data_IF_273444143581
#
_entry.id   IF_273444143581
#
_cell.length_a   1.000
_cell.length_b   1.000
_cell.length_c   1.000
_cell.angle_alpha   90.00
_cell.angle_beta   90.00
_cell.angle_gamma   90.00
#
_symmetry.space_group_name_H-M   'P 1'
#
loop_
_entity.id
_entity.type
_entity.pdbx_description
1 polymer ?
#
# COMPACT_ATOMS: atom_id res chain seq x y z
N UNK A 1 -15.41 -3.78 13.25
CA UNK A 1 -14.34 -2.41 12.07
C UNK A 1 -14.36 -1.55 13.56
N UNK A 2 -12.92 -1.77 14.12
CA UNK A 2 -12.34 -0.46 14.78
C UNK A 2 -12.42 0.42 14.17
N UNK A 3 -12.66 1.35 13.94
CA UNK A 3 -12.55 2.79 13.45
C UNK A 3 -11.36 3.52 14.49
N UNK A 4 -9.99 2.95 14.05
CA UNK A 4 -8.87 3.43 14.19
C UNK A 4 -8.65 4.53 13.15
N UNK A 5 -9.34 5.50 12.94
CA UNK A 5 -9.31 6.68 12.38
C UNK A 5 -8.31 7.22 13.23
N UNK A 6 -7.02 7.27 12.62
CA UNK A 6 -5.61 8.24 12.92
C UNK A 6 -6.36 9.93 12.85
N UNK A 7 -6.42 9.84 13.92
CA UNK A 7 -7.23 11.22 14.76
C UNK A 7 -5.83 12.18 14.24
N UNK A 8 -5.93 13.64 13.15
CA UNK A 8 -5.68 14.65 13.04
C UNK A 8 -4.63 14.86 14.64
N UNK A 9 -3.74 15.09 14.78
CA UNK A 9 -2.87 15.81 15.77
C UNK A 9 -3.29 17.68 16.05
N UNK A 10 -3.96 17.65 17.33
CA UNK A 10 -4.41 18.99 17.49
C UNK A 10 -3.26 19.75 18.81
N UNK A 11 -2.91 20.77 18.27
CA UNK A 11 -1.79 21.16 19.09
C UNK A 11 -2.44 22.85 19.26
N UNK A 12 -2.73 22.81 20.91
CA UNK A 12 -2.81 24.22 20.91
C UNK A 12 -1.69 25.35 21.64
N UNK A 13 -1.28 26.15 20.96
CA UNK A 13 -0.62 26.98 21.12
C UNK A 13 -0.75 28.53 21.80
N UNK A 14 -0.74 29.40 22.60
CA UNK A 14 -1.20 31.15 22.67
C UNK A 14 -2.82 30.83 22.85
N UNK A 15 -3.79 29.98 22.59
CA UNK A 15 -5.00 29.78 22.24
C UNK A 15 -5.14 29.77 21.09
N UNK A 16 -4.49 29.23 20.28
CA UNK A 16 -4.99 29.25 18.28
C UNK A 16 -4.59 27.80 18.82
N UNK A 17 -5.56 27.03 17.76
CA UNK A 17 -5.77 25.38 17.64
C UNK A 17 -5.12 25.15 15.67
N UNK A 18 -3.50 24.58 16.21
CA UNK A 18 -3.53 24.04 14.79
C UNK A 18 -3.45 22.45 14.61
N UNK A 19 -3.92 21.84 13.66
CA UNK A 19 -3.89 20.93 13.13
C UNK A 19 -2.95 20.36 12.48
N UNK A 20 -2.45 19.48 12.50
CA UNK A 20 -1.36 18.78 11.97
C UNK A 20 -2.30 17.24 11.47
N UNK A 21 -2.27 17.41 9.90
CA UNK A 21 -2.68 16.12 9.08
C UNK A 21 -1.48 14.67 9.54
N UNK A 22 -2.66 13.74 10.09
CA UNK A 22 -2.06 12.39 10.84
C UNK A 22 -2.60 11.33 9.61
N UNK A 23 -2.58 11.08 7.73
CA UNK A 23 -2.80 10.08 7.67
C UNK A 23 -1.95 10.31 5.75
N UNK A 24 -1.63 9.72 5.42
CA UNK A 24 -1.72 9.71 3.67
C UNK A 24 -2.42 10.35 3.24
N UNK A 25 -3.70 10.23 3.15
CA UNK A 25 -4.81 10.72 1.88
C UNK A 25 -4.99 12.47 1.88
N UNK A 26 -4.45 12.92 3.66
CA UNK A 26 -4.58 14.59 4.03
C UNK A 26 -3.41 15.39 3.17
N UNK A 27 -2.09 14.42 2.57
CA UNK A 27 -1.19 14.98 1.75
C UNK A 27 -1.57 15.62 0.71
N UNK A 28 -0.95 17.18 0.57
CA UNK A 28 -0.59 18.06 -0.83
C UNK A 28 -0.26 16.84 -1.57
N UNK A 29 -0.01 16.96 -2.85
CA UNK A 29 1.34 16.27 -3.79
C UNK A 29 2.54 17.14 -3.62
N UNK A 30 2.97 18.02 -3.77
CA UNK A 30 3.95 18.97 -3.06
C UNK A 30 4.30 17.95 -1.73
N UNK A 31 3.70 17.93 -0.88
CA UNK A 31 4.17 17.38 0.64
C UNK A 31 4.37 15.73 0.59
N UNK A 32 3.52 14.99 -0.21
CA UNK A 32 3.78 13.68 -0.46
C UNK A 32 5.12 13.34 -1.51
N UNK A 33 5.63 14.36 -2.86
CA UNK A 33 6.76 13.76 -3.52
C UNK A 33 7.98 14.38 -2.62
N UNK A 34 7.81 15.25 -1.52
CA UNK A 34 9.28 15.84 -0.96
C UNK A 34 9.29 14.63 0.33
N UNK A 35 8.16 13.50 0.74
CA UNK A 35 7.86 12.63 1.99
C UNK A 35 8.62 11.53 0.89
N UNK A 36 8.35 11.08 0.06
CA UNK A 36 8.72 9.90 -1.09
C UNK A 36 10.35 10.45 -1.24
N UNK A 37 10.91 11.49 -1.80
CA UNK A 37 12.44 12.02 -1.10
C UNK A 37 12.68 11.49 -0.04
N UNK A 38 12.29 11.96 0.76
CA UNK A 38 12.94 11.72 2.30
C UNK A 38 12.86 10.08 2.46
N UNK A 39 11.55 8.98 2.20
CA UNK A 39 11.77 7.53 2.47
C UNK A 39 12.51 7.17 1.22
N UNK A 40 12.75 7.35 0.16
CA UNK A 40 14.02 6.89 -0.82
C UNK A 40 15.26 6.78 0.24
N UNK A 41 15.37 8.27 0.43
CA UNK A 41 16.92 8.20 0.96
C UNK A 41 17.21 7.19 2.55
N UNK A 42 15.95 7.43 3.19
CA UNK A 42 16.05 6.74 4.56
C UNK A 42 16.35 5.51 3.90
N UNK A 43 15.66 4.66 2.99
CA UNK A 43 16.06 3.37 2.20
C UNK A 43 17.64 3.18 1.45
N UNK A 44 17.80 3.97 1.13
CA UNK A 44 19.38 4.00 1.07
C UNK A 44 20.43 4.09 2.31
N UNK A 45 20.10 4.44 3.60
CA UNK A 45 20.36 4.53 4.86
C UNK A 45 21.00 5.88 5.11
N UNK A 46 20.68 7.07 4.23
CA UNK A 46 21.32 8.03 4.26
C UNK A 46 20.56 9.08 5.52
N UNK A 47 19.48 8.49 5.95
CA UNK A 47 17.93 9.51 6.71
C UNK A 47 17.76 8.25 7.56
N UNK A 48 17.41 8.56 9.10
CA UNK A 48 16.79 7.75 9.81
C UNK A 48 15.61 7.82 9.83
N UNK A 49 14.35 7.14 10.16
CA UNK A 49 12.92 7.19 10.36
C UNK A 49 12.55 8.31 11.31
N UNK A 50 13.01 8.55 12.33
CA UNK A 50 12.62 9.73 13.26
C UNK A 50 12.96 10.93 12.51
N UNK A 51 14.23 10.98 11.87
CA UNK A 51 14.42 12.55 10.75
C UNK A 51 13.94 12.72 9.90
N UNK A 52 12.80 11.62 9.10
CA UNK A 52 11.92 11.52 7.63
C UNK A 52 10.86 12.21 9.02
N UNK A 53 9.92 11.61 9.39
CA UNK A 53 9.29 12.19 10.72
C UNK A 53 9.36 13.60 10.95
N UNK A 54 10.49 14.25 11.72
CA UNK A 54 10.75 15.46 12.05
C UNK A 54 10.42 16.34 10.39
N UNK A 55 11.09 16.18 9.30
CA UNK A 55 11.44 16.71 8.25
C UNK A 55 9.86 16.91 7.25
N UNK A 56 9.14 15.83 7.75
CA UNK A 56 7.80 15.67 7.20
C UNK A 56 6.83 16.80 8.10
N UNK A 57 6.65 16.96 9.54
CA UNK A 57 6.39 17.54 10.41
C UNK A 57 6.57 19.21 10.38
N UNK A 58 8.00 19.53 10.09
CA UNK A 58 8.50 20.99 9.69
C UNK A 58 7.87 21.51 8.24
N UNK A 59 7.75 20.31 7.19
CA UNK A 59 7.07 20.43 5.78
C UNK A 59 5.60 20.75 6.13
N UNK A 60 4.60 20.25 7.10
CA UNK A 60 3.50 20.55 6.88
C UNK A 60 2.97 21.93 8.05
N UNK A 61 4.13 22.32 8.81
CA UNK A 61 3.90 23.67 9.61
C UNK A 61 4.65 24.42 8.80
N UNK A 62 5.16 24.35 7.77
CA UNK A 62 5.85 26.13 7.45
C UNK A 62 6.51 25.75 8.14
N UNK A 63 7.38 25.30 9.24
CA UNK A 63 8.50 25.36 9.73
C UNK A 63 10.05 25.23 9.47
N UNK A 64 11.24 25.96 9.75
CA UNK A 64 12.53 25.65 9.71
C UNK A 64 13.25 25.34 10.47
N UNK A 65 13.68 23.53 10.59
CA UNK A 65 14.38 23.07 11.32
C UNK A 65 15.52 23.77 11.92
N UNK A 66 16.14 24.73 11.57
CA UNK A 66 17.15 25.82 12.41
C UNK A 66 16.94 26.82 12.93
N UNK A 67 15.33 27.02 13.42
CA UNK A 67 15.13 27.92 14.25
C UNK A 67 14.44 26.76 15.49
N UNK A 68 14.61 25.70 15.63
CA UNK A 68 15.24 25.04 16.94
C UNK A 68 16.40 24.11 17.35
N UNK A 69 16.69 25.31 18.76
CA UNK A 69 17.93 25.34 18.48
C UNK A 69 18.39 25.08 20.54
N UNK A 70 17.42 25.00 21.32
CA UNK A 70 17.33 24.87 22.73
C UNK A 70 17.02 22.90 22.87
N UNK A 71 17.62 22.06 23.77
CA UNK A 71 17.06 21.09 23.97
C UNK A 71 16.13 20.59 23.95
N UNK A 72 15.40 21.83 24.65
CA UNK A 72 13.55 21.46 25.08
C UNK A 72 13.07 21.66 23.67
N UNK A 73 13.48 22.45 23.02
CA UNK A 73 12.57 22.56 21.28
C UNK A 73 12.87 21.83 20.78
N UNK A 74 14.29 21.07 20.67
CA UNK A 74 14.16 19.62 20.17
C UNK A 74 13.82 18.59 20.40
N UNK A 75 13.59 18.37 22.10
CA UNK A 75 12.82 17.48 22.72
C UNK A 75 11.37 17.21 22.05
N UNK A 76 10.86 18.55 21.94
CA UNK A 76 9.47 18.89 22.14
C UNK A 76 9.46 18.61 20.38
N UNK A 77 10.25 19.03 19.31
CA UNK A 77 9.52 18.82 18.05
C UNK A 77 9.74 16.90 18.13
N UNK A 78 10.77 16.20 18.71
CA UNK A 78 10.97 14.51 18.62
C UNK A 78 9.86 14.19 19.19
N UNK A 79 8.93 14.54 20.07
CA UNK A 79 7.86 14.09 20.25
C UNK A 79 6.59 14.48 19.75
N UNK A 80 6.60 15.45 19.36
CA UNK A 80 5.26 15.67 18.47
C UNK A 80 5.48 15.05 17.07
N UNK A 81 6.73 14.79 17.00
CA UNK A 81 7.32 13.92 15.21
C UNK A 81 6.48 12.66 15.38
N UNK A 82 6.72 12.20 16.52
CA UNK A 82 6.69 10.81 17.08
C UNK A 82 4.84 10.31 16.94
N UNK A 83 4.04 11.17 17.06
CA UNK A 83 2.55 11.17 17.16
C UNK A 83 1.82 11.02 15.97
N UNK A 84 2.92 10.95 14.05
CA UNK A 84 2.99 10.94 13.19
C UNK A 84 2.99 9.29 13.23
N UNK A 85 2.01 8.68 13.09
CA UNK A 85 1.77 7.08 13.56
C UNK A 85 1.42 6.71 12.18
N UNK A 86 1.23 7.29 11.02
CA UNK A 86 0.89 6.84 9.57
C UNK A 86 1.93 6.84 8.54
N UNK A 87 3.18 6.97 8.98
CA UNK A 87 4.59 6.81 8.02
C UNK A 87 5.07 5.68 8.26
N UNK A 88 4.84 4.81 9.92
CA UNK A 88 5.62 3.52 10.11
C UNK A 88 5.49 2.88 10.57
N UNK A 89 5.30 1.30 10.05
CA UNK A 89 5.39 0.36 11.04
C UNK A 89 6.26 -0.43 11.86
N UNK A 90 5.98 -0.49 13.13
CA UNK A 90 7.43 -1.08 13.21
C UNK A 90 6.87 -2.74 13.39
N UNK A 91 8.24 -3.68 12.55
CA UNK A 91 8.38 -4.96 12.38
C UNK A 91 9.49 -5.64 13.47
N UNK A 92 8.58 -6.42 14.65
CA UNK A 92 9.62 -7.06 15.39
C UNK A 92 10.08 -8.31 14.54
N UNK A 93 11.06 -8.60 15.30
CA UNK A 93 12.20 -10.29 14.65
C UNK A 93 10.55 -11.53 14.37
N UNK A 94 10.67 -12.05 13.56
CA UNK A 94 10.11 -13.63 13.54
C UNK A 94 8.65 -13.33 13.28
N UNK A 95 8.28 -12.48 12.30
CA UNK A 95 7.27 -12.08 11.51
C UNK A 95 6.03 -11.02 13.08
N UNK A 96 6.70 -10.66 13.60
CA UNK A 96 6.14 -10.01 15.04
C UNK A 96 5.10 -11.37 15.84
N UNK A 97 6.49 -12.45 15.89
CA UNK A 97 5.90 -13.40 17.02
C UNK A 97 5.70 -13.07 18.28
N UNK A 98 6.54 -11.82 18.74
CA UNK A 98 6.21 -11.34 20.18
C UNK A 98 5.13 -11.14 20.34
N UNK A 99 4.11 -10.67 19.39
CA UNK A 99 2.41 -9.89 19.12
C UNK A 99 1.55 -10.90 19.79
N UNK A 100 2.07 -11.88 19.29
CA UNK A 100 1.25 -13.44 18.96
C UNK A 100 0.37 -13.46 20.14
N UNK A 101 -0.98 -13.63 20.13
CA UNK A 101 -2.21 -13.44 21.23
C UNK A 101 -2.26 -12.22 22.18
N UNK A 102 -2.02 -11.19 21.52
CA UNK A 102 -2.54 -9.60 21.94
C UNK A 102 -3.70 -9.40 21.18
N UNK A 103 -4.92 -8.95 21.72
CA UNK A 103 -5.93 -8.32 21.02
C UNK A 103 -5.62 -7.62 19.74
N UNK A 104 -6.38 -7.70 18.19
CA UNK A 104 -6.24 -6.38 17.88
C UNK A 104 -5.82 -5.50 17.55
N UNK A 105 -6.38 -4.59 18.80
CA UNK A 105 -6.34 -2.92 19.36
C UNK A 105 -4.77 -2.93 19.76
N UNK A 106 -4.20 -3.63 20.55
CA UNK A 106 -2.92 -4.12 21.14
C UNK A 106 -1.60 -4.46 20.20
N UNK A 107 -1.92 -5.06 19.34
CA UNK A 107 -1.19 -5.97 18.20
C UNK A 107 -1.16 -4.41 17.72
N UNK A 108 -2.07 -3.73 16.72
CA UNK A 108 -1.81 -2.44 16.12
C UNK A 108 -0.81 -1.57 16.86
N UNK A 109 -1.76 -1.26 18.30
CA UNK A 109 -0.32 0.00 19.08
C UNK A 109 0.88 -0.42 19.05
N UNK A 110 1.67 -1.70 19.42
CA UNK A 110 2.52 -2.41 19.53
C UNK A 110 3.16 -2.05 17.83
N UNK A 111 2.41 -1.83 16.79
CA UNK A 111 2.93 -1.99 15.46
C UNK A 111 3.93 -0.04 14.99
N UNK A 112 2.65 0.41 16.18
CA UNK A 112 2.57 2.06 15.26
C UNK A 112 3.32 2.90 16.70
N UNK A 113 3.11 3.07 18.01
CA UNK A 113 3.85 3.47 19.43
C UNK A 113 5.22 2.79 19.27
N UNK A 114 6.24 3.68 19.84
CA UNK A 114 7.36 3.34 20.06
C UNK A 114 7.41 2.38 21.08
N UNK A 115 7.92 1.56 21.80
CA UNK A 115 8.07 0.56 22.67
C UNK A 115 8.33 1.52 24.01
N UNK A 116 9.57 2.69 23.65
CA UNK A 116 9.66 3.42 24.73
C UNK A 116 8.14 4.31 25.33
N UNK A 117 7.58 4.30 24.46
CA UNK A 117 6.24 4.86 24.96
C UNK A 117 5.16 4.29 25.38
N UNK A 118 5.32 3.20 24.75
CA UNK A 118 4.29 2.10 24.86
C UNK A 118 3.76 2.03 26.76
N UNK A 119 2.68 1.97 27.04
CA UNK A 119 1.91 2.02 28.16
C UNK A 119 1.81 0.25 28.41
N UNK A 120 1.88 -0.89 27.91
CA UNK A 120 1.31 -1.86 27.73
C UNK A 120 2.39 -2.75 28.83
N UNK A 121 2.49 -3.90 29.19
CA UNK A 121 3.21 -4.61 29.96
C UNK A 121 4.32 -5.33 29.00
N UNK A 122 4.01 -5.93 27.81
CA UNK A 122 5.18 -6.01 27.01
C UNK A 122 5.86 -5.00 26.24
N UNK A 123 6.11 -3.77 26.67
CA UNK A 123 7.01 -2.73 25.97
C UNK A 123 8.08 -3.22 26.65
N UNK A 124 8.54 -3.31 27.83
CA UNK A 124 9.70 -3.94 28.09
C UNK A 124 11.15 -4.83 27.69
N UNK A 125 10.07 -5.89 26.81
CA UNK A 125 10.31 -6.66 25.97
C UNK A 125 10.62 -6.54 24.76
N UNK A 126 9.42 -5.28 23.93
CA UNK A 126 9.73 -5.04 22.85
C UNK A 126 10.52 -4.17 22.80
N UNK A 127 10.68 -3.36 23.89
CA UNK A 127 12.44 -2.45 23.90
C UNK A 127 13.51 -3.13 23.57
N UNK A 128 13.87 -4.38 24.00
CA UNK A 128 14.82 -5.14 24.21
C UNK A 128 14.96 -5.96 22.52
N UNK A 129 14.11 -5.49 21.68
CA UNK A 129 14.17 -6.71 20.36
C UNK A 129 14.56 -5.44 19.59
N UNK A 130 15.57 -6.40 18.47
CA UNK A 130 16.01 -5.96 17.20
C UNK A 130 15.05 -5.63 16.09
N UNK A 131 13.73 -4.47 16.55
CA UNK A 131 12.75 -3.91 15.48
C UNK A 131 13.43 -2.90 14.64
N UNK A 132 12.55 -3.23 13.47
CA UNK A 132 13.02 -2.61 12.61
C UNK A 132 11.60 -0.97 12.19
N UNK A 133 11.76 0.18 11.35
CA UNK A 133 10.79 0.61 10.81
C UNK A 133 10.68 0.38 9.09
N UNK A 134 8.93 -0.01 9.10
CA UNK A 134 9.02 -0.22 7.71
C UNK A 134 7.57 0.86 7.33
N UNK A 135 7.77 1.06 6.08
CA UNK A 135 6.77 2.50 5.36
C UNK A 135 5.08 1.82 5.76
N UNK A 136 4.23 2.40 6.83
CA UNK A 136 2.94 1.98 6.20
C UNK A 136 2.58 2.43 5.05
N UNK A 137 3.00 2.18 4.19
CA UNK A 137 2.17 2.01 2.84
C UNK A 137 1.10 1.84 2.21
N UNK A 138 -0.10 1.74 2.88
CA UNK A 138 -1.35 1.20 3.20
C UNK A 138 -2.72 2.51 2.82
N UNK A 139 -3.32 3.19 1.85
CA UNK A 139 -4.30 3.95 1.65
C UNK A 139 -4.94 3.85 0.24
N UNK A 140 -6.05 4.90 0.46
CA UNK A 140 -6.90 4.73 -0.76
C UNK A 140 -6.86 6.14 -1.30
N UNK A 141 -5.94 6.72 -1.81
CA UNK A 141 -6.20 7.77 -2.76
C UNK A 141 -5.14 8.36 -3.51
N UNK A 142 -5.46 8.94 -4.43
CA UNK A 142 -4.59 9.44 -5.54
C UNK A 142 -4.12 10.60 -5.39
N UNK A 143 -3.04 10.95 -4.96
CA UNK A 143 -2.13 11.84 -4.59
C UNK A 143 -1.28 12.70 -5.77
N UNK A 144 -1.05 12.14 -6.73
CA UNK A 144 -0.81 12.83 -7.78
C UNK A 144 -1.58 12.72 -8.91
N UNK A 145 -2.87 13.23 -8.92
CA UNK A 145 -3.91 13.10 -10.18
C UNK A 145 -3.51 13.59 -11.59
N UNK A 146 -2.50 14.30 -11.32
CA UNK A 146 -2.30 14.89 -13.15
C UNK A 146 -0.60 14.84 -12.53
N UNK A 147 -0.19 14.64 -14.09
CA UNK A 147 1.22 15.29 -14.59
C UNK A 147 1.74 16.21 -15.58
N UNK A 148 2.46 17.14 -15.72
CA UNK A 148 2.55 18.17 -16.35
C UNK A 148 3.73 17.59 -17.42
N UNK A 149 3.68 17.57 -18.77
CA UNK A 149 4.64 16.98 -19.75
C UNK A 149 5.18 17.56 -20.98
N UNK A 150 5.85 18.23 -21.05
CA UNK A 150 5.99 19.31 -22.45
C UNK A 150 4.60 19.56 -22.50
N UNK A 151 3.90 20.90 -21.79
CA UNK A 151 3.04 21.48 -22.13
C UNK A 151 1.65 20.78 -21.96
N UNK A 152 1.18 19.66 -22.03
CA UNK A 152 0.10 18.43 -22.11
C UNK A 152 -0.02 18.24 -20.72
N UNK A 153 -0.78 18.01 -19.96
CA UNK A 153 -1.32 17.33 -18.80
C UNK A 153 -2.06 15.70 -19.28
N UNK A 154 -1.46 14.80 -18.27
CA UNK A 154 -1.86 13.61 -18.27
C UNK A 154 -2.37 13.07 -17.02
N UNK A 155 -3.63 12.75 -17.28
CA UNK A 155 -3.99 12.61 -15.62
C UNK A 155 -4.23 10.94 -15.42
N UNK A 156 -3.91 10.51 -14.26
CA UNK A 156 -3.81 9.22 -13.69
C UNK A 156 -5.23 8.76 -13.62
N UNK A 157 -5.09 7.52 -13.29
CA UNK A 157 -6.36 6.43 -12.60
C UNK A 157 -6.86 7.09 -11.40
N UNK A 158 -8.43 6.83 -11.23
CA UNK A 158 -8.88 7.75 -10.21
C UNK A 158 -10.03 6.68 -9.08
N UNK A 159 -9.46 6.75 -8.13
CA UNK A 159 -10.01 5.89 -6.66
C UNK A 159 -11.13 6.87 -5.84
N UNK A 160 -12.40 6.01 -5.77
CA UNK A 160 -13.14 6.29 -5.04
C UNK A 160 -13.79 5.15 -3.86
N UNK A 161 -13.76 5.75 -2.41
CA UNK A 161 -14.53 5.30 -1.24
C UNK A 161 -15.83 5.32 -1.11
N UNK A 162 -16.32 6.18 -1.66
CA UNK A 162 -17.13 6.99 -0.76
C UNK A 162 -18.15 5.93 -0.23
N UNK A 163 -19.69 6.08 0.46
CA UNK A 163 -20.17 4.79 0.83
C UNK A 163 -19.86 3.37 1.66
N UNK A 164 -18.55 3.57 1.44
CA UNK A 164 -17.82 2.54 2.03
C UNK A 164 -17.67 1.44 0.89
N UNK A 165 -17.57 1.91 -0.62
CA UNK A 165 -17.66 0.92 -1.43
C UNK A 165 -16.02 1.54 -2.15
N UNK A 166 -15.58 0.82 -2.67
CA UNK A 166 -14.35 0.85 -3.56
C UNK A 166 -14.28 0.84 -4.69
N UNK A 167 -14.12 1.93 -6.10
CA UNK A 167 -14.03 1.83 -7.17
C UNK A 167 -12.88 2.24 -7.82
N UNK A 168 -12.55 2.23 -8.67
CA UNK A 168 -11.42 2.94 -9.84
C UNK A 168 -11.60 2.90 -11.01
N UNK A 169 -10.83 3.53 -11.77
CA UNK A 169 -10.92 3.73 -13.53
C UNK A 169 -9.97 2.63 -13.92
N UNK A 170 -8.93 1.81 -12.92
CA UNK A 170 -8.13 0.91 -13.94
C UNK A 170 -9.01 -0.32 -14.77
N UNK A 171 -8.46 -0.51 -15.48
CA UNK A 171 -8.61 -2.44 -16.43
C UNK A 171 -7.87 -3.24 -15.79
N UNK A 172 -8.38 -4.10 -15.54
CA UNK A 172 -7.10 -6.05 -15.15
C UNK A 172 -6.09 -5.99 -15.68
N UNK A 173 -6.22 -5.39 -16.99
CA UNK A 173 -4.89 -5.35 -17.91
C UNK A 173 -3.68 -4.21 -17.16
N UNK A 174 -4.13 -3.11 -17.36
CA UNK A 174 -3.75 -1.96 -16.59
C UNK A 174 -3.29 -2.49 -15.79
N UNK A 175 -3.93 -2.53 -14.55
CA UNK A 175 -3.43 -2.50 -13.13
C UNK A 175 -2.59 -4.19 -13.18
N UNK A 176 -2.51 -5.69 -13.93
CA UNK A 176 -1.41 -6.65 -14.21
C UNK A 176 -0.20 -6.01 -14.18
N UNK A 177 -0.02 -5.24 -15.71
CA UNK A 177 1.50 -4.75 -15.99
C UNK A 177 1.81 -3.78 -15.27
N UNK A 178 1.21 -2.91 -14.79
CA UNK A 178 1.73 -2.07 -13.68
C UNK A 178 1.78 -2.56 -12.02
N UNK A 179 1.36 -3.81 -11.89
CA UNK A 179 1.91 -4.63 -10.49
C UNK A 179 3.10 -5.40 -10.62
N UNK A 180 3.51 -5.76 -12.30
CA UNK A 180 4.34 -6.54 -12.51
C UNK A 180 5.70 -5.61 -12.44
N UNK A 181 5.26 -4.20 -12.70
CA UNK A 181 6.65 -3.44 -12.97
C UNK A 181 6.96 -3.06 -11.66
N UNK A 182 6.56 -3.13 -10.57
CA UNK A 182 6.64 -2.71 -9.12
C UNK A 182 7.61 -3.41 -8.51
N UNK A 183 8.24 -4.61 -8.60
CA UNK A 183 9.31 -5.61 -8.32
C UNK A 183 10.56 -5.35 -9.32
N UNK A 184 10.73 -4.80 -10.57
CA UNK A 184 11.37 -4.50 -11.49
C UNK A 184 12.44 -3.31 -11.68
N UNK A 185 12.45 -2.57 -10.53
CA UNK A 185 13.63 -1.63 -9.91
C UNK A 185 12.71 -0.03 -10.22
N UNK A 186 14.39 0.95 -10.75
CA UNK A 186 13.84 2.11 -10.46
C UNK A 186 13.46 2.83 -12.61
N UNK A 187 14.54 1.72 -13.52
CA UNK A 187 14.77 1.88 -14.53
C UNK A 187 13.20 2.05 -15.52
N UNK A 188 12.11 0.85 -14.79
CA UNK A 188 10.87 0.44 -15.21
C UNK A 188 9.35 1.51 -14.97
N UNK A 189 10.20 2.52 -13.88
CA UNK A 189 9.05 3.57 -13.14
C UNK A 189 8.35 4.25 -14.64
N UNK A 190 9.18 5.37 -15.59
CA UNK A 190 8.98 5.87 -16.34
C UNK A 190 7.77 4.52 -17.24
N UNK A 191 7.53 3.49 -17.87
CA UNK A 191 6.78 2.72 -18.34
C UNK A 191 5.75 2.29 -17.13
N UNK A 192 5.81 2.25 -15.76
CA UNK A 192 4.71 2.13 -15.37
C UNK A 192 4.09 3.33 -14.91
N UNK A 193 4.37 4.52 -14.94
CA UNK A 193 4.08 5.67 -15.22
C UNK A 193 2.94 6.01 -16.22
N UNK A 194 3.61 5.59 -17.59
CA UNK A 194 2.92 5.95 -18.46
C UNK A 194 1.48 4.92 -19.05
N UNK A 195 1.61 3.81 -17.96
CA UNK A 195 0.29 2.59 -17.96
C UNK A 195 -0.34 3.06 -16.94
N UNK A 196 -0.12 3.96 -15.67
CA UNK A 196 -0.95 4.31 -14.95
C UNK A 196 -1.99 5.64 -15.54
N UNK A 197 -1.28 6.60 -16.33
CA UNK A 197 -1.60 7.78 -16.74
C UNK A 197 -1.83 7.43 -18.26
N UNK A 198 -2.17 6.57 -18.75
CA UNK A 198 -2.91 6.23 -20.16
C UNK A 198 -4.03 6.88 -19.91
N UNK A 199 -4.56 7.68 -21.15
CA UNK A 199 -6.31 8.00 -21.16
C UNK A 199 -6.41 7.28 -22.59
N UNK A 200 -8.02 7.08 -21.81
CA UNK A 200 -8.92 6.27 -22.81
C UNK A 200 -8.86 4.90 -22.78
N UNK A 201 -8.93 4.49 -23.94
CA UNK A 201 -9.42 2.94 -23.63
C UNK A 201 -7.71 2.46 -23.84
N UNK A 202 -7.53 1.39 -22.50
CA UNK A 202 -6.11 1.08 -22.19
C UNK A 202 -5.08 0.18 -23.71
N UNK A 203 -4.28 0.25 -23.92
CA UNK A 203 -3.67 -0.45 -24.49
C UNK A 203 -1.93 -0.41 -24.17
N UNK A 204 -1.18 -1.37 -23.84
CA UNK A 204 0.48 -1.91 -23.98
C UNK A 204 1.23 -1.53 -24.70
N UNK A 205 1.05 -1.43 -25.98
CA UNK A 205 1.49 -0.96 -27.22
C UNK A 205 1.60 0.37 -26.96
N UNK A 206 0.74 0.91 -26.65
CA UNK A 206 0.61 2.68 -26.67
C UNK A 206 1.32 3.04 -25.71
N UNK A 207 1.06 2.87 -24.28
CA UNK A 207 1.43 2.55 -23.19
C UNK A 207 2.49 3.02 -23.08
N UNK A 208 3.36 1.63 -23.39
CA UNK A 208 4.85 1.77 -23.72
C UNK A 208 5.53 2.77 -24.39
N UNK A 209 5.07 3.11 -25.73
CA UNK A 209 5.08 4.52 -26.89
C UNK A 209 5.37 5.74 -26.01
N UNK A 210 4.28 5.78 -24.71
CA UNK A 210 4.60 6.79 -24.08
C UNK A 210 5.64 6.64 -22.72
N UNK A 211 6.32 5.86 -22.40
CA UNK A 211 7.43 5.39 -21.54
C UNK A 211 8.31 6.55 -21.64
N UNK A 212 9.20 6.71 -22.91
CA UNK A 212 10.08 7.64 -22.92
C UNK A 212 9.73 9.32 -22.80
N UNK A 213 8.38 9.67 -23.00
CA UNK A 213 7.86 10.84 -22.51
C UNK A 213 8.03 10.85 -20.83
N UNK A 214 7.55 9.98 -20.38
CA UNK A 214 7.09 10.00 -19.09
C UNK A 214 8.87 9.83 -18.16
N UNK A 215 10.03 9.15 -18.98
CA UNK A 215 11.02 9.43 -18.30
C UNK A 215 11.50 10.61 -18.29
N UNK A 216 11.05 12.17 -18.77
CA UNK A 216 11.42 13.55 -18.79
C UNK A 216 11.23 13.83 -17.09
N UNK A 217 9.96 13.01 -16.20
CA UNK A 217 9.51 13.15 -15.25
C UNK A 217 11.00 12.86 -14.37
N UNK A 218 10.71 13.89 -12.82
CA UNK A 218 11.37 13.78 -11.63
C UNK A 218 11.71 12.51 -11.51
N UNK A 219 12.74 11.98 -10.73
CA UNK A 219 12.75 10.41 -10.35
C UNK A 219 11.80 10.65 -9.14
N UNK A 220 11.90 11.97 -7.93
CA UNK A 220 11.16 11.85 -7.01
C UNK A 220 9.65 11.66 -7.32
N UNK A 221 9.15 11.78 -8.80
CA UNK A 221 7.55 12.46 -9.25
C UNK A 221 7.12 10.79 -9.52
N UNK A 222 8.01 10.48 -10.27
CA UNK A 222 8.17 8.42 -10.62
C UNK A 222 8.09 7.77 -9.36
N UNK A 223 8.72 7.83 -8.45
CA UNK A 223 8.71 7.08 -7.03
C UNK A 223 8.06 7.53 -6.38
N UNK A 224 7.19 8.76 -6.56
CA UNK A 224 5.99 9.08 -5.76
C UNK A 224 4.33 8.20 -6.49
N UNK A 225 4.61 7.83 -7.97
CA UNK A 225 3.77 7.40 -8.83
C UNK A 225 3.70 6.10 -8.26
N UNK A 226 4.71 5.52 -8.20
CA UNK A 226 4.98 3.93 -8.01
C UNK A 226 4.25 3.76 -6.42
N UNK A 227 4.83 4.80 -5.51
CA UNK A 227 4.55 4.47 -3.80
C UNK A 227 2.36 4.57 -3.67
N UNK A 228 2.80 5.41 -4.60
CA UNK A 228 0.85 5.72 -4.49
C UNK A 228 0.08 4.33 -5.64
N UNK A 229 1.12 3.69 -6.34
CA UNK A 229 -0.08 2.98 -7.26
C UNK A 229 -0.17 1.61 -6.26
N UNK A 230 1.95 1.37 -5.45
CA UNK A 230 1.62 0.44 -4.22
C UNK A 230 0.56 0.17 -2.92
N UNK A 231 0.83 1.64 -2.78
CA UNK A 231 -0.40 1.87 -1.70
C UNK A 231 -1.72 1.56 -1.72
N UNK A 232 -2.22 2.05 -3.24
CA UNK A 232 -3.69 1.01 -3.19
C UNK A 232 -3.75 -0.11 -3.42
N UNK A 233 -2.28 -0.85 -3.98
CA UNK A 233 -2.54 -2.26 -3.99
C UNK A 233 -2.71 -3.19 -2.87
N UNK A 234 -1.80 -2.49 -2.37
CA UNK A 234 -1.72 -2.67 -0.76
C UNK A 234 -3.24 -2.72 0.39
N UNK A 235 -3.74 -1.26 0.39
CA UNK A 235 -5.20 -1.28 0.48
C UNK A 235 -6.34 -2.09 -0.21
N UNK A 236 -5.91 -2.71 -1.27
CA UNK A 236 -6.92 -3.28 -2.09
C UNK A 236 -6.55 -4.96 -1.20
N UNK A 237 -5.94 -5.52 -1.57
CA UNK A 237 -5.90 -6.93 -0.62
C UNK A 237 -5.54 -6.57 0.98
N UNK A 238 -5.63 -5.46 1.67
CA UNK A 238 -5.35 -5.26 3.00
C UNK A 238 -6.51 -5.12 3.89
N UNK A 239 -7.45 -4.48 3.41
CA UNK A 239 -8.44 -3.41 3.76
C UNK A 239 -10.37 -3.45 3.00
N UNK A 240 -10.02 -4.45 2.28
CA UNK A 240 -11.13 -5.22 1.53
C UNK A 240 -11.11 -6.09 1.43
N UNK A 241 -12.48 -7.16 0.91
CA UNK A 241 -12.70 -8.59 0.67
C UNK A 241 -12.02 -8.74 -0.13
N UNK A 242 -11.22 -8.30 -1.13
CA UNK A 242 -10.10 -9.04 -1.75
C UNK A 242 -8.70 -9.44 -0.75
N UNK A 243 -8.86 -9.55 0.80
CA UNK A 243 -7.57 -9.59 1.45
C UNK A 243 -7.52 -11.74 0.95
N UNK A 244 -8.66 -12.04 0.42
CA UNK A 244 -8.39 -13.19 0.36
C UNK A 244 -7.57 -13.38 -0.64
N UNK A 245 -7.26 -13.36 -1.40
CA UNK A 245 -6.82 -13.59 -2.65
C UNK A 245 -5.51 -12.87 -2.64
N UNK A 246 -4.67 -12.69 -1.29
CA UNK A 246 -3.24 -12.72 -0.94
C UNK A 246 -2.72 -13.44 0.31
N UNK A 247 -3.73 -14.18 0.71
CA UNK A 247 -4.02 -15.13 1.75
C UNK A 247 -2.91 -16.99 1.27
N UNK A 248 -2.88 -16.63 -0.22
CA UNK A 248 -2.01 -17.95 -0.56
C UNK A 248 -1.00 -18.41 0.21
N UNK A 249 -0.37 -19.70 0.36
CA UNK A 249 0.91 -19.80 0.95
C UNK A 249 2.13 -19.79 -0.26
N UNK A 250 3.00 -19.06 -0.01
CA UNK A 250 4.14 -19.41 -0.99
C UNK A 250 4.66 -21.00 -1.25
N UNK A 251 3.85 -21.25 -2.47
CA UNK A 251 4.82 -22.46 -2.92
C UNK A 251 5.75 -22.03 -2.91
N UNK A 252 6.93 -23.28 -2.76
CA UNK A 252 8.36 -23.20 -3.24
C UNK A 252 8.82 -23.15 -4.28
N UNK A 253 9.32 -22.35 -5.37
CA UNK A 253 9.77 -21.87 -6.72
C UNK A 253 9.78 -22.84 -7.78
N UNK A 254 8.43 -23.53 -8.05
CA UNK A 254 8.40 -24.53 -9.05
C UNK A 254 8.45 -23.49 -11.00
N UNK A 255 9.18 -23.97 -11.48
CA UNK A 255 10.13 -23.56 -12.66
C UNK A 255 8.99 -22.92 -13.13
N UNK A 256 7.82 -23.01 -13.52
CA UNK A 256 6.72 -23.28 -14.17
C UNK A 256 5.18 -22.47 -12.82
N UNK A 257 5.26 -21.69 -12.78
CA UNK A 257 3.99 -20.48 -11.86
C UNK A 257 3.36 -20.00 -13.07
N UNK A 258 2.07 -20.45 -12.99
CA UNK A 258 0.97 -19.31 -13.85
C UNK A 258 0.81 -17.95 -13.16
N UNK A 259 1.26 -16.87 -14.08
CA UNK A 259 1.43 -15.57 -13.75
C UNK A 259 0.15 -15.27 -13.84
N UNK A 260 -0.33 -13.95 -12.88
CA UNK A 260 -1.01 -12.77 -12.91
C UNK A 260 -1.77 -12.99 -14.73
N UNK A 261 -0.90 -13.10 -15.44
CA UNK A 261 -1.56 -12.80 -16.84
C UNK A 261 -2.10 -13.67 -17.16
N UNK A 262 -1.47 -15.28 -17.41
CA UNK A 262 -2.32 -16.42 -17.27
C UNK A 262 -3.81 -16.89 -16.64
N UNK A 263 -3.64 -15.80 -15.73
CA UNK A 263 -5.49 -15.90 -15.07
C UNK A 263 -6.39 -15.28 -15.73
N UNK A 264 -5.89 -14.14 -16.92
CA UNK A 264 -6.47 -13.42 -17.58
C UNK A 264 -7.14 -14.37 -18.54
N UNK A 265 -6.22 -15.52 -18.89
CA UNK A 265 -6.71 -15.94 -20.34
C UNK A 265 -7.20 -17.53 -19.82
N UNK A 266 -7.14 -18.32 -18.62
CA UNK A 266 -7.86 -18.93 -18.09
C UNK A 266 -9.11 -18.66 -18.10
N UNK A 267 -9.66 -17.20 -17.90
CA UNK A 267 -11.11 -16.58 -17.61
C UNK A 267 -11.30 -16.53 -18.86
N UNK A 268 -10.63 -16.56 -20.22
CA UNK A 268 -11.47 -16.25 -21.19
C UNK A 268 -11.79 -17.80 -21.80
N UNK A 269 -10.90 -18.96 -21.02
CA UNK A 269 -11.12 -20.02 -21.68
C UNK A 269 -12.33 -20.80 -21.25
N UNK A 270 -12.93 -20.12 -19.85
CA UNK A 270 -14.12 -20.58 -19.56
C UNK A 270 -15.27 -19.70 -19.96
N UNK A 271 -15.16 -19.23 -20.81
CA UNK A 271 -16.38 -18.34 -21.30
C UNK A 271 -16.74 -17.06 -20.59
N UNK A 272 -16.24 -16.72 -20.10
CA UNK A 272 -16.32 -15.32 -19.37
C UNK A 272 -16.47 -14.11 -20.41
N UNK A 273 -15.67 -14.55 -21.18
CA UNK A 273 -15.29 -13.42 -22.24
C UNK A 273 -14.53 -13.55 -23.23
N UNK A 274 -13.92 -13.12 -24.40
CA UNK A 274 -12.74 -13.37 -25.33
C UNK A 274 -11.43 -12.33 -24.36
N UNK A 275 -10.41 -12.84 -24.83
CA UNK A 275 -9.11 -12.42 -24.14
C UNK A 275 -9.52 -10.63 -23.87
N UNK A 276 -9.91 -9.96 -25.08
CA UNK A 276 -9.73 -8.53 -25.05
C UNK A 276 -10.67 -8.06 -24.01
N UNK A 277 -11.90 -8.48 -23.78
CA UNK A 277 -13.02 -8.25 -22.74
C UNK A 277 -12.70 -8.39 -21.56
N UNK A 278 -12.07 -9.39 -21.37
CA UNK A 278 -11.33 -9.78 -19.71
C UNK A 278 -9.86 -8.79 -19.70
N UNK A 279 -8.91 -8.07 -20.30
CA UNK A 279 -8.09 -7.70 -20.50
C UNK A 279 -8.76 -5.72 -20.19
N UNK A 280 -9.80 -5.73 -20.97
CA UNK A 280 -10.17 -4.33 -20.58
C UNK A 280 -11.39 -4.49 -19.36
N UNK A 281 -11.63 -5.38 -18.65
CA UNK A 281 -12.45 -5.25 -17.58
C UNK A 281 -12.39 -4.59 -16.89
N UNK A 282 -13.20 -3.54 -16.08
CA UNK A 282 -13.14 -2.94 -14.80
C UNK A 282 -12.26 -3.99 -13.69
N UNK A 283 -11.16 -2.94 -12.99
CA UNK A 283 -10.20 -4.43 -11.93
C UNK A 283 -11.10 -4.66 -10.68
N UNK A 284 -12.09 -3.67 -10.18
CA UNK A 284 -13.06 -4.30 -9.33
C UNK A 284 -13.76 -5.08 -10.02
N UNK A 285 -14.08 -5.32 -10.84
CA UNK A 285 -14.97 -6.53 -11.79
C UNK A 285 -14.29 -8.14 -11.85
N UNK A 286 -13.01 -7.43 -12.36
CA UNK A 286 -11.99 -8.79 -12.13
C UNK A 286 -11.75 -9.17 -10.85
N UNK A 287 -11.60 -8.89 -10.05
CA UNK A 287 -11.01 -9.19 -8.83
C UNK A 287 -12.37 -10.00 -7.88
N UNK A 288 -13.64 -9.42 -8.26
CA UNK A 288 -14.80 -9.92 -7.88
C UNK A 288 -15.06 -11.46 -8.70
N UNK A 289 -14.32 -11.49 -9.74
CA UNK A 289 -14.45 -12.59 -10.49
C UNK A 289 -13.44 -13.60 -9.75
N UNK A 290 -12.50 -13.92 -10.00
CA UNK A 290 -11.51 -14.20 -9.41
C UNK A 290 -11.63 -14.73 -8.30
N UNK A 291 -12.15 -13.76 -6.98
CA UNK A 291 -12.27 -13.99 -5.19
C UNK A 291 -13.63 -15.26 -5.53
N UNK A 292 -14.63 -14.90 -6.39
CA UNK A 292 -15.64 -16.63 -6.62
C UNK A 292 -15.18 -17.56 -6.91
N UNK A 293 -14.75 -16.98 -7.89
CA UNK A 293 -13.75 -18.37 -8.27
C UNK A 293 -13.39 -19.18 -7.49
N UNK A 294 -12.17 -18.42 -6.57
CA UNK A 294 -11.50 -19.07 -5.57
C UNK A 294 -12.55 -19.59 -4.14
N UNK A 295 -13.86 -19.45 -3.81
CA UNK A 295 -14.58 -19.41 -2.82
C UNK A 295 -15.39 -20.74 -3.58
N UNK A 296 -15.60 -20.82 -4.80
CA UNK A 296 -16.40 -21.97 -5.64
C UNK A 296 -15.24 -23.49 -5.41
N UNK A 297 -14.30 -23.31 -6.07
CA UNK A 297 -13.01 -24.22 -5.91
C UNK A 297 -12.90 -25.36 -4.68
N UNK A 298 -13.13 -24.09 -3.58
CA UNK A 298 -12.89 -24.64 -2.03
C UNK A 298 -14.34 -25.32 -1.67
N UNK A 299 -15.37 -24.85 -2.10
CA UNK A 299 -16.96 -25.25 -1.58
C UNK A 299 -17.16 -26.81 -2.55
N UNK A 300 -16.76 -26.91 -3.96
CA UNK A 300 -16.60 -28.16 -5.11
C UNK A 300 -15.45 -29.06 -4.17
N UNK A 301 -14.49 -28.42 -3.85
CA UNK A 301 -13.90 -29.62 -3.11
C UNK A 301 -13.88 -30.07 -2.36
N UNK A 302 -14.57 -29.39 -1.70
CA UNK A 302 -15.66 -29.95 0.14
C UNK A 302 -16.17 -30.92 -0.25
N UNK A 303 -17.67 -30.40 -1.31
CA UNK A 303 -18.48 -30.90 -1.71
C UNK A 303 -18.18 -32.34 -2.67
N UNK A 304 -17.10 -32.77 -3.14
CA UNK A 304 -16.54 -34.03 -3.37
C UNK A 304 -15.90 -34.89 -2.42
N UNK A 305 -15.51 -34.61 -1.12
CA UNK A 305 -15.59 -35.02 0.24
C UNK A 305 -14.10 -34.74 0.27
N UNK A 306 -13.33 -33.99 -0.04
CA UNK A 306 -11.76 -33.58 0.32
C UNK A 306 -11.89 -32.93 1.68
N UNK A 307 -10.73 -33.67 2.68
CA UNK A 307 -10.40 -33.29 3.95
C UNK A 307 -10.02 -31.71 3.47
N UNK A 308 -9.90 -31.12 5.12
CA UNK A 308 -9.78 -29.63 4.43
C UNK A 308 -7.98 -29.44 4.37
N UNK A 309 -6.96 -30.26 5.11
CA UNK A 309 -5.93 -30.74 4.67
C UNK A 309 -5.53 -30.34 3.29
N UNK A 310 -6.46 -31.78 2.57
CA UNK A 310 -6.03 -31.43 1.02
C UNK A 310 -6.51 -30.53 0.15
N UNK A 311 -7.79 -30.05 0.72
CA UNK A 311 -7.99 -28.73 0.09
C UNK A 311 -6.76 -27.54 -0.06
N UNK A 312 -6.76 -27.00 1.41
CA UNK A 312 -5.49 -26.31 1.89
C UNK A 312 -4.04 -26.43 0.58
N UNK A 313 -3.95 -27.98 0.67
CA UNK A 313 -2.65 -28.13 -0.34
C UNK A 313 -3.14 -27.76 -1.77
N UNK A 314 -4.36 -27.81 -2.33
CA UNK A 314 -4.60 -28.33 -3.61
C UNK A 314 -5.25 -26.51 -4.07
N UNK A 315 -5.72 -26.05 -3.13
CA UNK A 315 -5.80 -24.68 -3.48
C UNK A 315 -4.68 -23.59 -3.06
N UNK A 316 -4.06 -23.92 -1.93
CA UNK A 316 -3.05 -22.94 -1.45
C UNK A 316 -3.02 -22.13 -0.33
N UNK A 317 -4.36 -22.50 0.01
CA UNK A 317 -5.21 -21.31 1.16
C UNK A 317 -4.75 -21.57 2.43
N UNK A 318 -4.63 -21.53 3.80
CA UNK A 318 -4.71 -22.15 5.02
C UNK A 318 -5.91 -22.07 5.50
N UNK A 319 -5.59 -23.88 6.44
CA UNK A 319 -6.71 -23.88 6.73
C UNK A 319 -7.88 -23.38 7.71
N UNK A 320 -7.42 -22.67 8.36
CA UNK A 320 -8.34 -20.73 8.92
C UNK A 320 -8.86 -20.30 8.00
N UNK A 321 -8.89 -19.97 6.95
CA UNK A 321 -9.39 -19.57 5.54
C UNK A 321 -10.52 -20.52 5.36
N UNK A 322 -10.51 -21.75 4.92
CA UNK A 322 -11.17 -22.70 4.27
C UNK A 322 -12.35 -22.58 5.19
N UNK A 323 -11.77 -22.73 6.78
CA UNK A 323 -12.81 -22.90 7.29
C UNK A 323 -13.79 -21.38 8.09
N UNK A 324 -13.32 -20.50 7.22
CA UNK A 324 -14.18 -19.27 6.83
C UNK A 324 -15.13 -18.95 5.75
N UNK A 325 -14.71 -20.44 4.75
CA UNK A 325 -15.14 -20.41 3.57
C UNK A 325 -16.52 -21.19 3.87
N UNK A 326 -16.21 -22.47 4.28
CA UNK A 326 -17.16 -23.57 4.31
C UNK A 326 -17.80 -23.17 5.47
#
# INVERSE_FOLDING_TARGET
MIDTTMKDIELIYKGETYTIPNSWEALTQKQFIALVRDLARMAQGELAAGVVRIRHLCRIMDWKLKNFRTEEQVANLLALSEQLTFLFLIQYPDNNFALQGLSDADFQRCRRIDPFHLTLPIARALQRMDYQYTVDLCFAKQLLPEVHIKGKDYRAYTIDTTYNRITTSLTALQYIEAKELLDQGEETLPLLASILYYEGKYSSEKAHALAPLFAQLSRETLLAISFCFQAFSNYLFSKTSFSLLTKFEEKPLRPITTDAADALYDLSQEGLGNAQEIEQMPLITYLKVLRKKTISAVKDMSGFGYDKAKISTEVGLPISIINKIL
#
